data_IF_311551519542
#
_entry.id   IF_311551519542
#
_cell.length_a   1.000
_cell.length_b   1.000
_cell.length_c   1.000
_cell.angle_alpha   90.00
_cell.angle_beta   90.00
_cell.angle_gamma   90.00
#
_symmetry.space_group_name_H-M   'P 1'
#
loop_
_entity.id
_entity.type
_entity.pdbx_description
1 polymer ?
#
# COMPACT_ATOMS: atom_id res chain seq x y z
N UNK A 1 -8.70 -7.90 -47.22
CA UNK A 1 -7.31 -6.33 -46.93
C UNK A 1 -7.85 -6.43 -45.27
N UNK A 2 -6.81 -6.65 -44.87
CA UNK A 2 -6.43 -6.51 -43.22
C UNK A 2 -5.80 -5.02 -42.74
N UNK A 3 -7.11 -4.52 -42.68
CA UNK A 3 -7.19 -2.85 -42.19
C UNK A 3 -6.15 -3.09 -40.81
N UNK A 4 -4.88 -2.89 -40.87
CA UNK A 4 -3.81 -2.50 -40.21
C UNK A 4 -3.94 -1.50 -38.74
N UNK A 5 -4.49 -2.10 -38.13
CA UNK A 5 -5.37 -0.98 -37.33
C UNK A 5 -3.90 -0.84 -36.46
N UNK A 6 -3.38 0.98 -36.98
CA UNK A 6 -2.12 1.33 -36.20
C UNK A 6 -2.26 1.64 -34.63
N UNK A 7 -1.23 1.04 -34.03
CA UNK A 7 -1.44 0.88 -32.69
C UNK A 7 -0.85 2.17 -32.27
N UNK A 8 -1.29 3.21 -31.47
CA UNK A 8 -0.59 4.47 -30.46
C UNK A 8 0.28 3.47 -30.07
N UNK A 9 1.71 4.11 -30.18
CA UNK A 9 2.83 3.72 -28.77
C UNK A 9 3.02 5.11 -28.38
N UNK A 10 3.46 5.06 -27.53
CA UNK A 10 3.71 5.87 -26.03
C UNK A 10 5.31 5.24 -25.36
N UNK A 11 6.09 5.95 -25.64
CA UNK A 11 7.94 5.61 -25.01
C UNK A 11 7.76 6.51 -23.71
N UNK A 12 8.49 5.23 -22.94
CA UNK A 12 8.45 5.81 -21.44
C UNK A 12 10.29 5.23 -20.85
N UNK A 13 10.64 6.11 -20.11
CA UNK A 13 12.09 5.20 -20.19
C UNK A 13 11.85 4.28 -18.66
N UNK A 14 10.45 4.18 -18.03
CA UNK A 14 10.14 2.99 -17.41
C UNK A 14 8.24 3.06 -17.49
N UNK A 15 8.51 1.51 -17.60
CA UNK A 15 6.81 1.14 -17.44
C UNK A 15 6.91 -0.02 -16.14
N UNK A 16 6.30 0.39 -15.09
CA UNK A 16 5.98 -0.52 -14.09
C UNK A 16 4.22 -1.05 -14.36
N UNK A 17 4.30 -2.07 -14.19
CA UNK A 17 3.10 -2.91 -14.28
C UNK A 17 2.53 -3.16 -12.79
N UNK A 18 1.13 -3.08 -12.87
CA UNK A 18 0.57 -2.84 -11.17
C UNK A 18 0.85 -1.43 -10.39
N UNK A 19 -0.11 -1.12 -10.15
CA UNK A 19 -0.29 0.59 -9.23
C UNK A 19 -0.58 -0.14 -7.56
N UNK A 20 0.04 -1.59 -7.30
CA UNK A 20 -0.15 -1.81 -5.67
C UNK A 20 0.91 -1.60 -4.97
N UNK A 21 1.52 -1.16 -4.26
CA UNK A 21 2.28 -0.37 -2.87
C UNK A 21 3.31 -0.72 -3.59
N UNK A 22 4.04 -2.39 -4.12
CA UNK A 22 5.47 -2.47 -4.67
C UNK A 22 6.14 -1.13 -5.55
N UNK A 23 4.87 -1.29 -6.90
CA UNK A 23 4.83 -0.19 -8.32
C UNK A 23 4.43 0.95 -7.75
N UNK A 24 3.95 1.61 -6.72
CA UNK A 24 3.73 2.97 -6.57
C UNK A 24 4.99 3.54 -6.01
N UNK A 25 5.83 2.62 -5.03
CA UNK A 25 6.80 3.30 -4.25
C UNK A 25 8.18 2.84 -4.78
N UNK A 26 7.86 1.98 -5.98
CA UNK A 26 9.39 2.49 -7.12
C UNK A 26 9.31 3.96 -7.78
N UNK A 27 7.85 3.86 -8.62
CA UNK A 27 7.43 5.08 -9.10
C UNK A 27 8.12 6.60 -8.12
N UNK A 28 7.70 6.13 -7.04
CA UNK A 28 8.30 7.34 -6.25
C UNK A 28 9.46 7.31 -5.74
N UNK A 29 9.96 6.47 -5.73
CA UNK A 29 11.42 6.51 -5.69
C UNK A 29 12.43 6.85 -6.80
N UNK A 30 11.70 6.61 -8.00
CA UNK A 30 12.29 6.52 -9.42
C UNK A 30 12.24 8.48 -9.26
N UNK A 31 11.64 8.77 -8.99
CA UNK A 31 11.21 10.27 -9.30
C UNK A 31 11.75 11.00 -8.34
N UNK A 32 11.98 10.54 -6.81
CA UNK A 32 13.10 11.38 -5.64
C UNK A 32 14.16 11.28 -6.34
N UNK A 33 14.81 10.26 -7.02
CA UNK A 33 16.36 10.12 -7.52
C UNK A 33 16.45 10.74 -9.06
N UNK A 34 15.29 10.91 -9.97
CA UNK A 34 15.36 11.32 -10.83
C UNK A 34 14.09 12.24 -11.32
N UNK A 35 13.57 13.33 -11.02
CA UNK A 35 12.72 14.18 -11.21
C UNK A 35 12.27 14.23 -12.74
N UNK A 36 13.12 14.32 -13.74
CA UNK A 36 13.21 14.12 -14.74
C UNK A 36 12.94 12.66 -15.80
N UNK A 37 13.00 11.66 -14.96
CA UNK A 37 12.48 10.40 -15.33
C UNK A 37 10.96 10.47 -15.76
N UNK A 38 10.90 9.84 -17.17
CA UNK A 38 9.53 9.73 -17.54
C UNK A 38 9.02 8.14 -17.23
N UNK A 39 8.23 7.80 -16.34
CA UNK A 39 7.27 6.35 -15.63
C UNK A 39 5.92 6.53 -16.04
N UNK A 40 5.73 5.40 -16.09
CA UNK A 40 4.77 5.22 -16.79
C UNK A 40 4.05 3.87 -15.54
N UNK A 41 2.87 4.16 -15.19
CA UNK A 41 2.31 3.23 -14.56
C UNK A 41 1.16 2.48 -14.88
N UNK A 42 1.12 1.06 -14.86
CA UNK A 42 0.07 0.54 -16.16
C UNK A 42 -0.66 -0.43 -14.86
N UNK A 43 -2.33 0.10 -14.95
CA UNK A 43 -2.84 -0.38 -13.81
C UNK A 43 -4.40 -1.41 -14.25
N UNK A 44 -4.48 -2.70 -14.12
CA UNK A 44 -5.24 -3.69 -14.70
C UNK A 44 -7.07 -3.02 -14.15
N UNK A 45 -6.70 -2.81 -12.67
CA UNK A 45 -7.89 -2.27 -12.43
C UNK A 45 -8.90 -0.72 -12.47
N UNK A 46 -9.60 -0.69 -13.14
CA UNK A 46 -10.18 0.95 -13.30
C UNK A 46 -9.61 2.02 -12.43
N UNK A 47 -9.43 1.83 -11.19
CA UNK A 47 -8.71 2.64 -10.07
C UNK A 47 -7.70 2.03 -9.51
N UNK A 48 -6.69 2.86 -9.02
CA UNK A 48 -5.64 2.50 -7.78
C UNK A 48 -6.19 1.96 -6.94
N UNK A 49 -6.01 0.57 -6.82
CA UNK A 49 -6.58 0.21 -5.43
C UNK A 49 -8.13 -0.29 -5.10
N UNK A 50 -8.48 -0.63 -6.34
CA UNK A 50 -9.72 -0.94 -6.40
C UNK A 50 -9.96 -2.77 -5.93
N UNK A 51 -8.76 -3.50 -5.88
CA UNK A 51 -8.46 -4.61 -5.24
C UNK A 51 -7.85 -4.86 -3.80
N UNK A 52 -7.57 -3.93 -3.38
CA UNK A 52 -7.02 -3.99 -1.98
C UNK A 52 -7.55 -4.07 -1.06
N UNK A 53 -7.85 -5.12 -0.21
CA UNK A 53 -8.55 -5.32 0.97
C UNK A 53 -8.39 -4.02 1.91
N UNK A 54 -9.61 -4.12 2.95
CA UNK A 54 -10.02 -3.11 3.74
C UNK A 54 -9.77 -3.38 5.16
N UNK A 55 -9.43 -3.03 6.19
CA UNK A 55 -9.07 -2.78 7.51
C UNK A 55 -8.08 -3.72 8.06
N UNK A 56 -6.99 -3.32 6.52
CA UNK A 56 -5.65 -3.83 7.21
C UNK A 56 -4.64 -2.82 8.03
N UNK A 57 -4.33 -3.77 9.03
CA UNK A 57 -2.82 -2.79 9.73
C UNK A 57 -1.79 -2.31 9.09
N UNK A 58 -1.57 -1.75 8.86
CA UNK A 58 0.11 -0.77 8.12
C UNK A 58 0.93 -0.90 9.30
N UNK A 59 1.97 -1.24 8.72
CA UNK A 59 3.23 -0.77 9.68
C UNK A 59 3.98 0.19 8.64
N UNK A 60 4.61 1.49 9.19
CA UNK A 60 4.28 2.83 8.47
C UNK A 60 5.97 2.62 8.51
N UNK A 61 6.78 1.73 9.07
CA UNK A 61 8.65 1.85 8.88
C UNK A 61 9.10 2.37 7.22
N UNK A 62 8.66 1.63 6.08
CA UNK A 62 8.82 1.36 4.65
C UNK A 62 8.44 2.83 4.43
N UNK A 63 7.08 3.40 5.16
CA UNK A 63 6.52 4.59 4.81
C UNK A 63 7.52 5.80 5.21
N UNK A 64 7.59 5.91 6.51
CA UNK A 64 8.60 6.61 6.76
C UNK A 64 10.20 6.64 6.41
N UNK A 65 10.63 6.19 5.71
CA UNK A 65 11.58 5.54 4.89
C UNK A 65 11.07 6.22 3.23
N UNK A 66 10.30 5.77 2.63
CA UNK A 66 9.83 6.42 1.47
C UNK A 66 9.30 7.75 1.47
N UNK A 67 8.85 8.13 2.26
CA UNK A 67 7.96 9.79 2.55
C UNK A 67 8.22 10.02 4.01
N UNK A 68 9.01 10.44 4.43
CA UNK A 68 9.38 11.11 6.01
C UNK A 68 7.93 11.90 6.40
N UNK A 69 7.82 12.81 5.67
CA UNK A 69 6.57 13.66 5.58
C UNK A 69 5.37 13.41 5.39
N UNK A 70 5.06 11.92 5.58
CA UNK A 70 3.59 11.50 4.99
C UNK A 70 2.80 12.02 5.84
N UNK A 71 3.02 12.32 7.21
CA UNK A 71 2.06 12.42 8.33
C UNK A 71 1.47 13.53 7.92
N UNK A 72 2.29 14.36 7.54
CA UNK A 72 1.26 16.30 7.10
C UNK A 72 1.11 16.27 6.08
N UNK A 73 1.23 15.10 5.17
CA UNK A 73 -0.05 14.92 3.78
C UNK A 73 -1.11 15.39 4.06
N UNK A 74 -1.68 16.13 3.20
CA UNK A 74 -3.17 16.79 3.38
C UNK A 74 -3.79 15.04 3.02
N UNK A 75 -5.19 14.80 3.25
CA UNK A 75 -6.02 13.78 2.85
C UNK A 75 -4.95 12.00 3.57
N UNK A 76 -4.30 12.46 4.46
CA UNK A 76 -3.79 11.05 5.06
C UNK A 76 -4.88 10.29 5.63
N UNK A 77 -4.61 9.19 4.97
CA UNK A 77 -5.81 8.22 5.31
C UNK A 77 -5.11 7.18 6.66
N UNK A 78 -4.33 7.31 7.26
CA UNK A 78 -3.43 6.71 8.19
C UNK A 78 -3.57 7.48 9.84
N UNK A 79 -4.95 7.40 10.00
CA UNK A 79 -5.41 8.07 11.13
C UNK A 79 -5.21 7.61 12.43
N UNK A 80 -5.54 6.41 12.64
CA UNK A 80 -6.62 5.94 13.68
C UNK A 80 -4.88 4.35 14.40
N UNK A 81 -4.05 5.17 15.13
CA UNK A 81 -2.76 4.38 15.89
C UNK A 81 -3.45 3.16 16.30
N UNK A 82 -2.58 1.78 16.29
CA UNK A 82 -3.28 0.60 16.87
C UNK A 82 -2.44 0.97 18.19
N UNK A 83 -3.25 0.92 19.57
CA UNK A 83 -2.68 0.84 20.65
C UNK A 83 -2.38 -0.48 21.09
N UNK A 84 -3.58 -1.70 20.90
CA UNK A 84 -3.25 -2.76 21.57
C UNK A 84 -3.33 -4.28 20.61
N UNK A 85 -2.76 -5.12 20.84
CA UNK A 85 -2.33 -6.32 19.79
C UNK A 85 -2.58 -7.41 20.92
N UNK A 86 -3.62 -8.40 20.22
CA UNK A 86 -3.84 -9.88 20.82
C UNK A 86 -3.71 -11.16 19.59
N UNK A 87 -2.82 -11.39 20.41
CA UNK A 87 -2.44 -12.90 19.61
C UNK A 87 -3.73 -13.97 20.14
N UNK A 88 -4.52 -14.80 19.67
CA UNK A 88 -5.14 -16.12 19.89
C UNK A 88 -5.55 -16.65 19.04
N UNK A 89 -5.08 -18.19 19.71
CA UNK A 89 -5.17 -19.73 19.11
C UNK A 89 -6.81 -19.74 19.68
N UNK A 90 -7.41 -20.15 18.19
CA UNK A 90 -9.14 -20.25 17.96
C UNK A 90 -9.27 -21.61 18.10
N UNK A 91 -10.09 -22.69 18.81
CA UNK A 91 -10.26 -23.75 18.87
C UNK A 91 -11.98 -23.87 18.71
N UNK A 92 -12.94 -24.96 18.59
CA UNK A 92 -13.79 -24.92 18.06
C UNK A 92 -14.86 -24.28 19.10
N UNK A 93 -14.30 -24.57 20.17
CA UNK A 93 -15.58 -24.20 21.37
C UNK A 93 -15.00 -23.02 22.36
N UNK A 94 -13.39 -23.16 22.49
CA UNK A 94 -12.42 -21.86 23.19
C UNK A 94 -11.12 -21.00 22.45
N UNK A 95 -10.57 -19.90 23.38
CA UNK A 95 -9.72 -19.57 22.39
C UNK A 95 -8.35 -19.73 23.74
N UNK A 96 -7.20 -19.89 23.48
CA UNK A 96 -6.36 -19.50 24.56
C UNK A 96 -5.44 -17.78 23.85
N UNK A 97 -4.85 -17.02 24.55
CA UNK A 97 -4.53 -16.17 24.10
C UNK A 97 -2.73 -16.57 24.98
N UNK A 98 -2.18 -15.74 23.75
CA UNK A 98 -0.48 -15.56 23.99
C UNK A 98 -0.54 -14.58 24.82
N UNK A 99 -0.04 -14.48 25.71
CA UNK A 99 0.66 -13.64 26.95
C UNK A 99 1.91 -13.09 26.18
N UNK A 100 1.20 -11.29 26.01
CA UNK A 100 2.30 -10.27 25.15
C UNK A 100 3.73 -10.20 25.42
N UNK A 101 4.11 -10.96 26.66
CA UNK A 101 5.92 -10.91 27.23
C UNK A 101 6.45 -12.12 25.97
N UNK A 102 5.34 -13.15 25.22
CA UNK A 102 6.09 -13.99 23.97
C UNK A 102 5.69 -13.68 22.83
N UNK A 103 5.52 -12.20 22.59
CA UNK A 103 5.49 -12.20 21.37
C UNK A 103 6.09 -11.36 20.83
N UNK A 104 6.88 -10.46 19.84
CA UNK A 104 7.90 -9.41 19.98
C UNK A 104 6.99 -8.11 19.58
N UNK A 105 8.04 -7.71 20.08
CA UNK A 105 7.08 -5.63 20.40
C UNK A 105 6.36 -5.39 18.91
N UNK A 106 5.37 -4.93 18.95
CA UNK A 106 4.15 -4.38 17.82
C UNK A 106 5.25 -3.41 17.16
N UNK A 107 5.27 -3.26 16.32
CA UNK A 107 5.86 -2.37 15.42
C UNK A 107 5.08 -0.92 15.62
N UNK A 108 5.24 0.23 15.50
CA UNK A 108 4.27 1.35 14.87
C UNK A 108 3.44 1.06 13.69
N UNK A 109 2.09 0.74 13.86
CA UNK A 109 1.11 0.78 12.86
C UNK A 109 0.13 1.60 12.87
N UNK A 110 -0.81 1.30 12.00
CA UNK A 110 -1.99 2.05 11.83
C UNK A 110 -3.26 1.40 11.29
N UNK A 111 -4.54 1.63 11.37
CA UNK A 111 -5.66 0.78 10.86
C UNK A 111 -5.84 1.58 10.02
N UNK A 112 -6.19 1.19 8.38
CA UNK A 112 -6.93 1.86 7.15
C UNK A 112 -8.16 1.59 7.29
N UNK A 113 -9.27 2.18 7.07
CA UNK A 113 -10.61 1.76 7.01
C UNK A 113 -11.18 2.76 5.67
N UNK A 114 -11.51 1.90 4.65
CA UNK A 114 -12.17 2.69 3.31
C UNK A 114 -13.48 3.48 3.76
N UNK A 115 -13.46 4.29 2.91
CA UNK A 115 -14.50 5.25 3.28
C UNK A 115 -16.01 4.58 3.28
N UNK A 116 -16.17 3.61 2.40
CA UNK A 116 -17.66 2.78 1.91
C UNK A 116 -17.48 1.91 3.03
N UNK A 117 -16.90 1.49 3.96
CA UNK A 117 -17.69 0.98 5.31
C UNK A 117 -17.65 1.39 6.69
N UNK A 118 -18.00 3.04 6.72
CA UNK A 118 -18.88 3.76 7.80
C UNK A 118 -20.18 3.47 7.86
#
# INVERSE_FOLDING_TARGET
MDTIQQRESMEYDVVIVGAGPSGLSTAIKLKQINPEINVCIVEKASEVGAHILSGNVFETRALDELLPDWKTLDGCPLKTKVTKEKFLFLFEKSHFTVPSLLLPPVPVSYTHLRAHET
#
